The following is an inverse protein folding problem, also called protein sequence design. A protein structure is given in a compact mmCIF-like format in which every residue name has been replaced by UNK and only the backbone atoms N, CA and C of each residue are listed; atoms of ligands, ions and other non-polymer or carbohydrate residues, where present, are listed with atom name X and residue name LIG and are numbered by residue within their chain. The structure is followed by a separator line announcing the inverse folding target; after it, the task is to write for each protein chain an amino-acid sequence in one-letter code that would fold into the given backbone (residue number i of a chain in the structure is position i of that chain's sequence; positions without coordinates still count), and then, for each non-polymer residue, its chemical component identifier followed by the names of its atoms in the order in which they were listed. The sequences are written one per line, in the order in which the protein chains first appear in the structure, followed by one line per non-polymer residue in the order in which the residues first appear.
data_IF_935033773609
#
_entry.id   IF_935033773609
#
_cell.length_a   1.000
_cell.length_b   1.000
_cell.length_c   1.000
_cell.angle_alpha   90.00
_cell.angle_beta   90.00
_cell.angle_gamma   90.00
#
_symmetry.space_group_name_H-M   'P 1'
#
loop_
_entity.id
_entity.type
_entity.pdbx_description
1 polymer ?
#
# COMPACT_ATOMS: atom_id res chain seq x y z
N UNK A 1 26.07 -12.17 22.14
CA UNK A 1 25.29 -10.96 22.32
C UNK A 1 24.68 -11.25 20.99
N UNK A 2 23.42 -10.87 20.54
CA UNK A 2 22.95 -11.16 18.94
C UNK A 2 22.61 -9.53 18.83
N UNK A 3 22.71 -9.11 17.72
CA UNK A 3 23.12 -8.27 16.81
C UNK A 3 22.09 -8.29 15.93
N UNK A 4 20.82 -7.98 16.45
CA UNK A 4 19.58 -7.79 15.81
C UNK A 4 20.05 -6.48 13.98
N UNK A 5 19.94 -7.27 13.41
CA UNK A 5 20.23 -6.08 12.09
C UNK A 5 18.88 -5.83 11.74
N UNK A 6 18.86 -4.32 11.96
CA UNK A 6 17.68 -3.93 11.60
C UNK A 6 16.15 -3.92 12.57
N UNK A 7 16.33 -4.10 13.97
CA UNK A 7 15.76 -4.60 14.85
C UNK A 7 14.09 -3.93 14.52
N UNK A 8 14.29 -2.20 14.05
CA UNK A 8 12.99 -1.65 14.13
C UNK A 8 12.35 -1.60 12.74
N UNK A 9 12.93 -1.53 11.52
CA UNK A 9 12.35 -1.90 10.35
C UNK A 9 11.87 -3.48 10.33
N UNK A 10 12.81 -4.23 11.01
CA UNK A 10 12.22 -6.12 10.72
C UNK A 10 10.67 -5.56 11.71
N UNK A 11 11.10 -5.38 12.74
CA UNK A 11 9.78 -5.05 13.66
C UNK A 11 8.16 -4.44 12.65
N UNK A 12 8.47 -3.63 12.13
CA UNK A 12 7.36 -3.26 10.80
C UNK A 12 6.84 -4.32 10.00
N UNK A 13 7.67 -4.21 9.22
CA UNK A 13 8.01 -5.04 8.33
C UNK A 13 7.21 -6.32 8.39
N UNK A 14 7.50 -7.19 9.55
CA UNK A 14 6.95 -8.16 9.94
C UNK A 14 5.48 -8.12 9.98
N UNK A 15 4.63 -7.45 10.48
CA UNK A 15 3.00 -6.61 10.65
C UNK A 15 3.06 -6.35 9.07
N UNK A 16 3.15 -5.50 8.30
CA UNK A 16 3.18 -4.79 7.28
C UNK A 16 3.01 -5.99 6.34
N UNK A 17 3.78 -7.30 6.21
CA UNK A 17 3.88 -8.50 5.57
C UNK A 17 2.61 -9.46 6.04
N UNK A 18 2.33 -9.43 7.21
CA UNK A 18 1.17 -9.91 7.59
C UNK A 18 -0.49 -9.09 6.66
N UNK A 19 -0.20 -7.83 7.07
CA UNK A 19 -1.16 -7.34 6.25
C UNK A 19 -1.08 -7.31 4.99
N UNK A 20 -0.26 -7.89 4.06
CA UNK A 20 0.14 -7.95 2.58
C UNK A 20 -0.28 -9.10 2.55
N UNK A 21 -0.40 -10.23 3.24
CA UNK A 21 -1.09 -11.75 3.08
C UNK A 21 -2.15 -11.92 3.18
N UNK A 22 -2.89 -10.99 4.32
CA UNK A 22 -4.16 -10.78 4.50
C UNK A 22 -5.29 -10.37 2.98
N UNK A 23 -4.72 -9.15 2.58
CA UNK A 23 -5.07 -8.31 1.45
C UNK A 23 -5.02 -9.64 0.04
N UNK A 24 -3.68 -10.07 -0.08
CA UNK A 24 -3.74 -11.72 -1.16
C UNK A 24 -4.74 -11.73 -0.80
N UNK A 25 -5.04 -13.06 0.37
CA UNK A 25 -6.12 -13.39 0.69
C UNK A 25 -7.43 -13.04 0.44
N UNK A 26 -8.04 -11.96 0.73
CA UNK A 26 -8.60 -10.90 0.11
C UNK A 26 -9.42 -10.99 -1.58
N UNK A 27 -8.17 -10.76 -2.09
CA UNK A 27 -8.08 -10.79 -3.57
C UNK A 27 -8.37 -12.52 -4.59
N UNK A 28 -8.43 -12.72 -3.79
CA UNK A 28 -8.52 -14.32 -4.10
C UNK A 28 -9.92 -14.79 -3.64
N UNK A 29 -10.29 -14.62 -2.42
CA UNK A 29 -11.42 -14.76 -2.16
C UNK A 29 -13.29 -13.92 -3.30
N UNK A 30 -12.42 -13.03 -3.45
CA UNK A 30 -13.25 -12.16 -4.14
C UNK A 30 -13.02 -12.59 -5.40
N UNK A 31 -12.37 -13.24 -6.53
CA UNK A 31 -11.55 -13.57 -7.90
C UNK A 31 -12.36 -14.51 -8.07
N UNK A 32 -12.58 -15.70 -6.88
CA UNK A 32 -13.29 -17.07 -6.82
C UNK A 32 -14.48 -16.81 -6.98
N UNK A 33 -15.25 -15.53 -5.88
CA UNK A 33 -16.76 -15.25 -6.15
C UNK A 33 -17.45 -15.14 -7.61
N UNK A 34 -16.37 -14.36 -8.40
CA UNK A 34 -16.83 -14.08 -9.49
C UNK A 34 -16.41 -15.08 -10.43
N UNK A 35 -15.85 -15.83 -10.37
CA UNK A 35 -14.98 -16.53 -11.28
C UNK A 35 -14.23 -15.78 -12.45
N UNK A 36 -13.82 -15.11 -12.11
CA UNK A 36 -12.67 -14.27 -12.86
C UNK A 36 -11.27 -14.45 -12.61
N UNK A 37 -10.10 -15.12 -12.61
CA UNK A 37 -9.08 -15.80 -12.11
C UNK A 37 -8.06 -14.74 -12.72
N UNK A 38 -8.15 -13.99 -14.00
CA UNK A 38 -7.40 -12.97 -15.10
C UNK A 38 -7.66 -11.83 -15.00
N UNK A 39 -7.19 -10.83 -14.68
CA UNK A 39 -7.82 -9.47 -15.00
C UNK A 39 -8.33 -8.63 -13.79
N UNK A 40 -9.44 -7.97 -14.06
CA UNK A 40 -10.09 -7.10 -13.30
C UNK A 40 -12.01 -7.32 -13.85
N UNK A 41 -12.21 -8.10 -14.96
CA UNK A 41 -13.51 -8.07 -15.33
C UNK A 41 -13.77 -7.29 -15.98
N UNK A 42 -13.53 -6.54 -16.49
CA UNK A 42 -13.74 -5.47 -18.00
C UNK A 42 -14.25 -6.14 -18.76
N UNK A 43 -13.10 -6.57 -19.28
CA UNK A 43 -13.53 -7.60 -20.71
C UNK A 43 -14.32 -8.57 -20.34
N UNK A 44 -14.58 -9.96 -19.67
CA UNK A 44 -15.56 -10.08 -19.24
C UNK A 44 -17.37 -9.37 -18.76
N UNK A 45 -17.24 -8.16 -18.51
CA UNK A 45 -18.19 -7.52 -18.63
C UNK A 45 -18.78 -6.73 -20.52
N UNK A 46 -17.26 -6.39 -20.48
CA UNK A 46 -17.92 -6.26 -22.01
C UNK A 46 -18.58 -7.08 -22.73
N UNK A 47 -17.60 -8.36 -23.00
CA UNK A 47 -17.99 -10.00 -23.56
C UNK A 47 -19.58 -9.47 -22.91
N UNK A 48 -20.15 -10.27 -21.82
CA UNK A 48 -21.27 -9.80 -21.47
C UNK A 48 -22.34 -8.68 -22.02
N UNK A 49 -22.28 -7.82 -21.96
CA UNK A 49 -22.55 -6.76 -22.87
C UNK A 49 -23.28 -6.81 -24.18
N UNK A 50 -21.62 -7.14 -25.45
CA UNK A 50 -22.05 -7.20 -26.67
C UNK A 50 -23.00 -8.61 -27.22
N UNK A 51 -22.91 -9.20 -26.23
CA UNK A 51 -23.38 -10.79 -26.46
C UNK A 51 -25.38 -10.86 -25.89
N UNK A 52 -25.03 -10.07 -25.26
CA UNK A 52 -26.58 -9.72 -24.88
C UNK A 52 -27.61 -8.37 -25.33
N UNK A 53 -26.75 -7.75 -26.03
CA UNK A 53 -26.73 -6.68 -26.56
C UNK A 53 -28.04 -7.12 -28.03
N UNK A 54 -26.99 -8.33 -28.84
CA UNK A 54 -27.49 -9.17 -29.37
C UNK A 54 -29.23 -9.38 -29.47
N UNK A 55 -28.93 -10.37 -28.18
CA UNK A 55 -30.45 -10.95 -27.72
C UNK A 55 -31.42 -9.98 -27.04
N UNK A 56 -31.30 -8.66 -27.28
CA UNK A 56 -31.75 -7.71 -26.60
C UNK A 56 -32.41 -8.02 -25.26
N UNK A 57 -31.63 -8.28 -24.69
CA UNK A 57 -31.55 -8.73 -23.07
C UNK A 57 -30.62 -7.68 -22.33
N UNK A 58 -30.03 -6.69 -22.59
CA UNK A 58 -29.26 -5.75 -21.88
C UNK A 58 -29.57 -5.36 -20.30
N UNK A 59 -30.68 -5.23 -19.98
CA UNK A 59 -31.78 -5.22 -18.62
C UNK A 59 -31.06 -6.62 -18.21
N UNK A 60 -30.77 -7.59 -18.02
CA UNK A 60 -30.14 -8.76 -17.60
C UNK A 60 -28.73 -8.57 -16.82
N UNK A 61 -28.18 -7.13 -17.03
CA UNK A 61 -26.56 -7.66 -17.17
C UNK A 61 -26.50 -7.25 -15.38
N UNK A 62 -25.57 -7.85 -14.56
CA UNK A 62 -24.95 -7.00 -13.42
C UNK A 62 -23.79 -6.26 -13.70
N UNK A 63 -24.27 -4.87 -13.30
CA UNK A 63 -23.10 -4.08 -13.81
C UNK A 63 -21.88 -4.55 -12.46
N UNK A 64 -22.51 -4.69 -10.76
CA UNK A 64 -21.61 -4.27 -10.05
C UNK A 64 -21.32 -5.78 -9.82
N UNK A 65 -21.04 -7.15 -10.54
CA UNK A 65 -20.79 -8.09 -10.27
C UNK A 65 -19.26 -8.08 -9.94
N UNK A 66 -18.33 -7.29 -10.98
CA UNK A 66 -16.89 -7.08 -10.44
C UNK A 66 -16.38 -6.14 -9.93
N UNK A 67 -17.14 -5.05 -9.03
CA UNK A 67 -17.03 -3.96 -8.67
C UNK A 67 -15.86 -4.35 -7.34
N UNK A 68 -16.58 -5.39 -5.94
CA UNK A 68 -16.16 -5.81 -4.95
C UNK A 68 -14.21 -6.28 -5.50
N UNK A 69 -14.80 -7.14 -6.16
CA UNK A 69 -13.50 -7.68 -7.02
C UNK A 69 -12.05 -6.67 -7.37
N UNK A 70 -12.54 -5.86 -7.62
CA UNK A 70 -11.67 -4.69 -8.38
C UNK A 70 -11.20 -3.66 -7.17
N UNK A 71 -12.17 -3.76 -6.00
CA UNK A 71 -11.76 -2.46 -5.29
C UNK A 71 -10.36 -3.58 -3.92
N UNK A 72 -10.61 -4.41 -4.07
CA UNK A 72 -9.53 -5.22 -3.33
C UNK A 72 -8.57 -5.20 -4.18
N UNK A 73 -8.20 -5.72 -5.28
CA UNK A 73 -7.25 -5.66 -6.30
C UNK A 73 -6.74 -4.16 -6.45
N UNK A 74 -7.28 -2.96 -6.24
CA UNK A 74 -6.84 -2.28 -6.06
C UNK A 74 -6.14 -1.72 -4.85
N UNK A 75 -6.94 -2.04 -3.68
CA UNK A 75 -6.43 -1.97 -2.16
C UNK A 75 -5.16 -2.86 -1.88
N UNK A 76 -4.81 -3.64 -2.63
CA UNK A 76 -3.81 -4.86 -2.68
C UNK A 76 -2.73 -3.67 -3.60
N UNK A 77 -2.87 -3.38 -4.67
CA UNK A 77 -1.66 -3.21 -5.52
C UNK A 77 -1.19 -2.03 -4.85
N UNK A 78 -2.28 -0.79 -4.32
CA UNK A 78 -1.91 0.57 -3.67
C UNK A 78 -0.54 0.39 -2.49
N UNK A 79 -1.03 -1.16 -1.79
CA UNK A 79 -0.34 -1.50 -0.74
C UNK A 79 1.12 -1.88 -1.04
N UNK A 80 1.35 -2.62 -2.37
CA UNK A 80 2.34 -2.89 -2.47
C UNK A 80 3.14 -2.63 -3.52
N UNK A 81 2.76 -0.68 -4.08
CA UNK A 81 3.20 0.03 -4.55
C UNK A 81 4.00 0.97 -3.48
N UNK A 82 3.68 0.95 -2.67
CA UNK A 82 4.19 2.27 -1.49
C UNK A 82 4.93 1.40 -0.29
N UNK A 83 4.66 0.48 0.35
CA UNK A 83 5.05 -0.18 1.49
C UNK A 83 6.64 -0.71 1.45
N UNK A 84 7.10 -1.34 0.04
CA UNK A 84 8.49 -1.88 -0.02
C UNK A 84 9.41 -0.78 -0.06
N UNK A 85 8.65 0.18 -0.73
CA UNK A 85 9.18 1.70 -0.81
C UNK A 85 9.84 2.10 0.69
N UNK A 86 8.90 2.18 1.79
CA UNK A 86 9.23 2.61 2.74
C UNK A 86 9.72 2.25 4.19
N UNK A 87 9.60 0.89 3.53
CA UNK A 87 10.49 -0.21 4.02
C UNK A 87 12.50 -0.31 3.59
N UNK A 88 12.27 0.34 3.07
CA UNK A 88 13.18 0.49 1.73
C UNK A 88 14.26 1.62 2.46
N UNK A 89 13.64 2.67 2.50
CA UNK A 89 14.01 3.67 2.94
C UNK A 89 14.35 4.16 4.67
N UNK A 90 13.16 3.44 5.31
CA UNK A 90 13.46 3.16 6.59
C UNK A 90 14.76 1.93 7.22
N UNK A 91 14.94 1.05 6.22
CA UNK A 91 16.03 0.51 6.41
C UNK A 91 17.67 1.20 6.03
N UNK A 92 17.34 2.09 5.04
CA UNK A 92 18.53 2.91 4.87
C UNK A 92 18.66 3.58 6.05
N UNK A 93 17.59 4.13 6.72
CA UNK A 93 18.13 5.68 7.85
C UNK A 93 18.52 4.58 9.20
N UNK A 94 17.83 3.60 9.44
CA UNK A 94 18.46 2.38 10.23
C UNK A 94 19.49 2.36 10.61
N UNK A 95 19.97 1.92 8.85
CA UNK A 95 21.74 1.55 9.01
C UNK A 95 22.38 2.87 9.34
N UNK A 96 22.17 4.16 8.99
CA UNK A 96 22.44 4.94 8.90
C UNK A 96 22.26 5.81 10.62
N UNK A 97 21.55 4.85 11.59
CA UNK A 97 21.65 5.27 13.01
C UNK A 97 20.81 6.11 13.57
N UNK A 98 19.56 6.31 12.61
CA UNK A 98 18.81 7.54 12.82
C UNK A 98 18.59 7.61 14.15
N UNK A 99 17.86 8.39 14.73
CA UNK A 99 17.09 8.79 16.55
C UNK A 99 15.80 7.23 16.34
N UNK A 100 16.21 6.16 17.12
CA UNK A 100 15.59 4.99 17.37
C UNK A 100 13.81 5.79 17.53
N UNK A 101 13.65 6.76 18.74
CA UNK A 101 12.23 7.09 18.57
C UNK A 101 11.87 7.81 17.53
N UNK A 102 11.84 8.71 16.48
CA UNK A 102 12.16 9.23 15.47
C UNK A 102 11.44 7.92 14.54
N UNK A 103 12.32 6.90 13.65
CA UNK A 103 12.43 6.09 13.07
C UNK A 103 10.92 5.11 13.62
N UNK A 104 10.90 4.76 14.96
CA UNK A 104 9.46 4.15 15.52
C UNK A 104 8.49 5.01 15.26
N UNK A 105 8.19 6.11 15.35
CA UNK A 105 7.01 7.10 15.52
C UNK A 105 7.00 7.44 14.14
N UNK A 106 7.70 7.63 13.01
CA UNK A 106 7.25 7.67 11.63
C UNK A 106 6.80 6.40 11.62
N UNK A 107 7.31 4.54 11.21
CA UNK A 107 7.06 3.28 10.59
C UNK A 107 5.68 3.46 12.10
N UNK A 108 5.46 3.60 12.91
CA UNK A 108 4.27 3.61 13.53
C UNK A 108 3.16 4.34 13.15
N UNK A 109 3.12 5.47 12.79
CA UNK A 109 2.03 6.42 12.11
C UNK A 109 1.73 5.67 10.53
N UNK A 110 2.76 5.52 10.05
CA UNK A 110 2.68 4.71 8.64
C UNK A 110 1.81 3.66 8.74
N UNK A 111 2.07 2.83 9.73
CA UNK A 111 1.85 1.58 9.92
C UNK A 111 0.03 1.45 10.25
N UNK A 112 0.12 2.24 11.38
CA UNK A 112 -1.26 2.36 11.74
C UNK A 112 -2.24 3.37 10.14
N UNK A 113 -1.73 3.75 9.89
CA UNK A 113 -2.41 4.67 8.62
C UNK A 113 -3.03 3.58 7.78
N UNK A 114 -2.00 2.72 7.40
CA UNK A 114 -2.02 1.86 6.61
C UNK A 114 -3.01 0.52 6.43
N UNK A 115 -3.09 -0.04 8.10
CA UNK A 115 -4.01 -0.44 8.30
C UNK A 115 -5.49 -0.05 8.22
N UNK A 116 -6.00 1.30 9.26
CA UNK A 116 -6.91 1.74 9.07
C UNK A 116 -7.63 2.14 8.11
N UNK A 117 -6.72 2.52 7.21
CA UNK A 117 -7.13 3.26 5.35
C UNK A 117 -8.13 2.24 4.94
N UNK A 118 -7.70 0.84 5.05
CA UNK A 118 -7.64 -0.25 3.86
C UNK A 118 -8.94 -1.15 4.47
N UNK A 119 -9.42 -1.09 5.87
CA UNK A 119 -10.89 -1.31 6.48
C UNK A 119 -11.84 0.05 5.58
N UNK A 120 -11.28 1.07 5.70
CA UNK A 120 -12.43 1.78 5.44
C UNK A 120 -12.96 1.79 3.88
N UNK A 121 -11.78 1.54 3.21
CA UNK A 121 -12.48 1.85 1.71
C UNK A 121 -13.69 0.73 1.27
N UNK A 122 -13.84 -0.50 2.33
CA UNK A 122 -14.54 -1.21 1.68
C UNK A 122 -15.97 -1.28 2.10
N UNK A 123 -15.95 0.49 3.11
CA UNK A 123 -17.72 0.82 3.29
C UNK A 123 -18.08 2.09 2.47
N UNK A 124 -17.52 2.65 2.16
CA UNK A 124 -17.98 3.78 1.21
C UNK A 124 -17.10 4.51 0.05
N UNK A 125 -16.84 3.69 -1.19
CA UNK A 125 -15.50 4.62 -2.05
C UNK A 125 -15.63 6.29 -2.26
N UNK A 126 -15.95 7.15 -1.39
CA UNK A 126 -16.12 8.73 -1.12
C UNK A 126 -15.99 8.76 0.62
N UNK A 127 -14.13 8.97 1.10
CA UNK A 127 -14.38 8.90 2.07
C UNK A 127 -12.96 9.63 2.51
N UNK A 128 -13.08 10.83 3.74
CA UNK A 128 -11.97 11.26 4.23
C UNK A 128 -10.57 10.48 4.71
N UNK A 129 -10.69 8.87 5.06
CA UNK A 129 -10.19 7.96 4.80
C UNK A 129 -9.03 7.93 3.66
N UNK A 130 -9.46 8.16 2.47
CA UNK A 130 -8.56 8.24 1.29
C UNK A 130 -7.60 9.45 1.12
N UNK A 131 -8.16 10.06 1.29
CA UNK A 131 -7.09 11.33 2.27
C UNK A 131 -6.28 11.10 2.67
N UNK A 132 -6.45 10.91 3.48
CA UNK A 132 -5.39 10.24 4.91
C UNK A 132 -4.92 9.69 4.50
N UNK A 133 -5.07 8.49 4.08
CA UNK A 133 -4.31 7.12 3.89
C UNK A 133 -2.88 7.96 2.27
N UNK A 134 -3.54 8.80 1.84
CA UNK A 134 -2.38 9.58 0.95
C UNK A 134 -1.54 10.06 1.99
N UNK A 135 -1.94 11.38 2.43
CA UNK A 135 -1.25 12.25 2.92
C UNK A 135 0.11 11.46 3.75
N UNK A 136 -0.61 10.49 4.22
CA UNK A 136 0.21 9.73 5.40
C UNK A 136 1.49 9.06 4.81
N UNK A 137 1.22 8.38 3.58
CA UNK A 137 1.89 7.68 2.71
C UNK A 137 2.86 8.86 1.58
N UNK A 138 2.43 10.03 1.43
CA UNK A 138 3.66 10.84 1.17
C UNK A 138 3.95 11.55 1.67
N UNK A 139 3.53 11.75 2.59
CA UNK A 139 4.64 12.17 3.68
C UNK A 139 5.42 11.87 4.63
N UNK A 140 4.97 10.64 4.40
CA UNK A 140 6.32 9.34 5.16
C UNK A 140 7.40 9.22 4.13
N UNK A 141 6.89 9.20 2.88
CA UNK A 141 8.16 8.96 2.26
C UNK A 141 8.64 10.53 1.50
N UNK A 142 8.07 11.11 1.78
CA UNK A 142 9.59 12.89 1.72
C UNK A 142 9.81 12.65 2.53
N UNK A 143 9.23 12.56 4.41
CA UNK A 143 10.37 12.53 5.06
C UNK A 143 11.34 12.22 5.51
N UNK A 144 10.84 10.41 4.79
CA UNK A 144 12.01 9.52 4.81
C UNK A 144 13.17 9.86 3.54
N UNK A 145 13.00 10.20 2.60
CA UNK A 145 13.94 10.59 1.49
C UNK A 145 14.58 11.74 1.72
N UNK A 146 13.98 12.87 2.50
CA UNK A 146 15.37 13.83 3.20
C UNK A 146 16.24 13.36 3.95
N UNK A 147 15.13 12.53 4.89
CA UNK A 147 16.29 11.98 5.77
C UNK A 147 17.26 11.42 5.40
N UNK A 148 16.78 10.20 4.24
CA UNK A 148 18.25 9.03 4.21
C UNK A 148 19.11 10.26 3.36
N UNK A 149 18.74 11.21 2.36
CA UNK A 149 19.68 11.98 1.73
C UNK A 149 20.56 12.62 2.70
N UNK A 150 20.00 13.56 3.52
CA UNK A 150 21.38 14.23 4.35
C UNK A 150 21.57 13.08 4.81
N UNK A 151 21.57 12.09 6.13
CA UNK A 151 22.18 11.07 6.63
C UNK A 151 22.97 10.49 5.46
N UNK A 152 23.33 10.26 4.23
CA UNK A 152 23.57 9.63 3.27
C UNK A 152 25.11 10.55 2.66
N UNK A 153 24.43 11.86 3.00
CA UNK A 153 25.24 12.64 2.31
C UNK A 153 26.16 13.53 3.61
N UNK A 154 25.96 13.45 4.78
CA UNK A 154 26.24 13.98 6.03
C UNK A 154 27.86 14.67 5.72
N UNK A 155 28.14 13.97 5.95
CA UNK A 155 30.13 14.41 6.01
C UNK A 155 30.31 15.41 4.59
N UNK A 156 29.88 15.49 3.61
CA UNK A 156 29.73 15.95 2.70
C UNK A 156 29.45 17.46 2.83
N UNK A 157 27.92 17.46 3.85
CA UNK A 157 26.89 18.65 3.84
C UNK A 157 27.88 19.53 4.58
N UNK A 158 28.49 18.53 5.78
CA UNK A 158 28.77 19.46 6.81
C UNK A 158 30.15 19.89 6.47
N UNK A 159 31.02 19.36 5.24
CA UNK A 159 31.84 20.08 4.43
C UNK A 159 32.18 21.57 3.89
N UNK A 160 30.39 21.74 3.36
CA UNK A 160 30.64 22.98 2.67
C UNK A 160 30.11 24.09 3.56
N UNK A 161 29.32 23.27 4.37
CA UNK A 161 28.17 24.51 5.19
C UNK A 161 29.09 25.35 6.52
N UNK A 162 30.37 24.19 6.95
CA UNK A 162 31.11 24.61 7.87
C UNK A 162 32.46 24.87 7.87
N UNK A 163 32.76 24.90 6.28
CA UNK A 163 34.11 25.26 6.07
C UNK A 163 34.04 26.92 5.28
#
# INVERSE_FOLDING_TARGET
MVLALLPITGTYASILAGFYVYLSVDVIKERLKVKCLMGDGSQSLIRDIVIKSKDNSIGSIDIHKYEKMYASIRAHSNFFEYVPLVLTLSAIMELNQVSPLFLKSLMGVFTIARIAHNQGIKKDFKGVGRTLGAVTTFGTIAIATVTTFYLSNKTLIDSYLFA
#
